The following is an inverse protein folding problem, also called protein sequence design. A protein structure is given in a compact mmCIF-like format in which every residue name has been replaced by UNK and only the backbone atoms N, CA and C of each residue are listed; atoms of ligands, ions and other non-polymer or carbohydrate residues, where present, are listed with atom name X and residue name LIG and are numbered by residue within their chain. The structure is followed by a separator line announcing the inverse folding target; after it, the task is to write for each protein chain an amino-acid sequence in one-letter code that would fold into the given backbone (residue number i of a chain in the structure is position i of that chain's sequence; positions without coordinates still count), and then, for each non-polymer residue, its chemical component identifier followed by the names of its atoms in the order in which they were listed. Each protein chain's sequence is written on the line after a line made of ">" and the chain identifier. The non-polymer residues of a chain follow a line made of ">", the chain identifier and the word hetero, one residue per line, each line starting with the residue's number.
data_IF_532031612524
#
_entry.id   IF_532031612524
#
_cell.length_a   1.000
_cell.length_b   1.000
_cell.length_c   1.000
_cell.angle_alpha   90.00
_cell.angle_beta   90.00
_cell.angle_gamma   90.00
#
_symmetry.space_group_name_H-M   'P 1'
#
loop_
_entity.id
_entity.type
_entity.pdbx_description
1 polymer ?
#
# COMPACT_ATOMS: atom_id res chain seq x y z
N UNK A 1 -48.69 -47.28 6.93
CA UNK A 1 -47.71 -46.78 7.51
C UNK A 1 -46.83 -46.11 6.25
N UNK A 2 -47.03 -47.02 4.49
CA UNK A 2 -46.25 -46.67 3.70
C UNK A 2 -46.73 -45.14 3.25
N UNK A 3 -48.33 -44.73 3.24
CA UNK A 3 -49.01 -43.49 2.61
C UNK A 3 -47.96 -42.26 3.40
N UNK A 4 -48.18 -42.46 4.33
CA UNK A 4 -46.97 -41.05 5.34
C UNK A 4 -46.44 -40.47 4.86
N UNK A 5 -45.84 -41.60 4.60
CA UNK A 5 -43.91 -41.71 3.94
C UNK A 5 -43.93 -40.85 2.47
N UNK A 6 -44.61 -40.91 1.32
CA UNK A 6 -44.83 -40.51 0.31
C UNK A 6 -45.40 -39.16 0.11
N UNK A 7 -46.26 -39.31 1.41
CA UNK A 7 -46.75 -37.87 1.33
C UNK A 7 -45.99 -36.49 2.35
N UNK A 8 -45.03 -36.71 2.72
CA UNK A 8 -44.32 -36.24 3.61
C UNK A 8 -42.98 -35.70 2.43
N UNK A 9 -42.34 -36.76 1.46
CA UNK A 9 -42.08 -36.63 0.42
C UNK A 9 -42.16 -35.78 -0.61
N UNK A 10 -43.91 -36.11 -0.91
CA UNK A 10 -44.40 -35.22 -2.06
C UNK A 10 -44.39 -33.55 -1.17
N UNK A 11 -44.78 -33.40 -0.40
CA UNK A 11 -45.12 -31.97 0.32
C UNK A 11 -43.39 -31.34 0.59
N UNK A 12 -42.39 -32.16 0.88
CA UNK A 12 -41.23 -31.43 0.80
C UNK A 12 -40.30 -31.23 -0.68
N UNK A 13 -41.16 -32.14 -1.78
CA UNK A 13 -40.52 -31.61 -3.25
C UNK A 13 -41.51 -30.61 -3.58
N UNK A 14 -43.07 -30.28 -3.36
CA UNK A 14 -43.37 -29.00 -3.47
C UNK A 14 -43.12 -28.15 -2.81
N UNK A 15 -41.89 -27.77 -1.87
CA UNK A 15 -41.35 -26.83 -0.98
C UNK A 15 -39.89 -26.71 -1.48
N UNK A 16 -39.33 -27.67 -2.07
CA UNK A 16 -37.95 -27.33 -2.54
C UNK A 16 -38.48 -26.71 -4.14
N UNK A 17 -39.28 -27.41 -4.67
CA UNK A 17 -39.68 -26.94 -6.14
C UNK A 17 -40.00 -25.42 -6.39
N UNK A 18 -40.70 -25.01 -4.97
CA UNK A 18 -40.97 -23.61 -4.40
C UNK A 18 -40.61 -22.74 -4.55
N UNK A 19 -39.04 -23.32 -3.30
CA UNK A 19 -37.70 -22.55 -3.50
C UNK A 19 -36.93 -22.17 -4.60
N UNK A 20 -36.75 -23.49 -5.38
CA UNK A 20 -36.17 -23.39 -6.77
C UNK A 20 -36.31 -22.13 -7.59
N UNK A 21 -37.93 -22.00 -7.57
CA UNK A 21 -38.64 -20.90 -8.26
C UNK A 21 -38.20 -19.61 -8.16
N UNK A 22 -38.48 -19.42 -6.96
CA UNK A 22 -38.07 -18.40 -6.33
C UNK A 22 -36.46 -17.48 -6.44
N UNK A 23 -35.55 -19.25 -6.18
CA UNK A 23 -33.92 -18.70 -6.27
C UNK A 23 -33.61 -18.55 -8.21
N UNK A 24 -34.85 -19.15 -9.30
CA UNK A 24 -34.63 -18.90 -10.04
C UNK A 24 -34.73 -17.76 -10.79
N UNK A 25 -36.24 -16.93 -10.32
CA UNK A 25 -36.45 -16.00 -10.38
C UNK A 25 -35.39 -14.76 -9.74
N UNK A 26 -35.29 -14.93 -8.60
CA UNK A 26 -34.09 -14.20 -8.27
C UNK A 26 -32.65 -13.85 -9.13
N UNK A 27 -32.20 -15.05 -9.16
CA UNK A 27 -30.93 -15.31 -10.13
C UNK A 27 -30.95 -14.20 -11.36
N UNK A 28 -32.78 -14.67 -12.25
CA UNK A 28 -32.64 -14.22 -13.54
C UNK A 28 -32.78 -12.62 -13.29
N UNK A 29 -33.66 -11.71 -12.14
CA UNK A 29 -33.22 -10.93 -11.94
C UNK A 29 -31.82 -10.05 -11.87
N UNK A 30 -31.24 -11.00 -11.64
CA UNK A 30 -29.94 -10.50 -10.85
C UNK A 30 -28.72 -10.42 -11.97
N UNK A 31 -29.29 -11.47 -12.47
CA UNK A 31 -28.43 -11.71 -13.95
C UNK A 31 -28.47 -10.48 -15.13
N UNK A 32 -30.09 -10.36 -15.50
CA UNK A 32 -30.40 -9.42 -16.12
C UNK A 32 -29.62 -7.96 -15.87
N UNK A 33 -30.05 -7.48 -14.21
CA UNK A 33 -29.29 -6.71 -14.01
C UNK A 33 -27.92 -6.55 -14.16
N UNK A 34 -27.27 -7.14 -14.36
CA UNK A 34 -25.37 -7.87 -14.07
C UNK A 34 -25.12 -7.16 -15.78
N UNK A 35 -25.94 -7.82 -16.46
CA UNK A 35 -25.67 -7.65 -18.08
C UNK A 35 -26.11 -6.48 -18.42
N UNK A 36 -27.04 -5.85 -17.70
CA UNK A 36 -27.16 -4.26 -18.39
C UNK A 36 -25.97 -3.06 -18.04
N UNK A 37 -25.13 -3.54 -17.01
CA UNK A 37 -24.20 -2.70 -16.04
C UNK A 37 -23.21 -3.32 -16.99
N UNK A 38 -23.04 -4.38 -17.61
CA UNK A 38 -21.53 -5.30 -18.07
C UNK A 38 -21.78 -4.29 -19.75
N UNK A 39 -22.66 -4.58 -19.93
CA UNK A 39 -23.18 -3.72 -21.35
C UNK A 39 -22.63 -1.85 -21.37
N UNK A 40 -22.99 -1.41 -20.56
CA UNK A 40 -22.85 -0.14 -20.81
C UNK A 40 -21.22 0.41 -20.18
N UNK A 41 -20.79 -0.71 -19.25
CA UNK A 41 -18.75 -0.78 -18.78
C UNK A 41 -17.93 -0.74 -20.39
N UNK A 42 -18.85 -2.05 -21.13
CA UNK A 42 -18.04 -2.20 -22.32
C UNK A 42 -17.94 -1.23 -22.98
N UNK A 43 -19.43 -0.56 -23.68
CA UNK A 43 -19.14 0.52 -24.10
C UNK A 43 -18.69 1.93 -23.61
N UNK A 44 -18.38 1.83 -22.31
CA UNK A 44 -17.18 3.10 -21.56
C UNK A 44 -15.87 2.34 -22.18
N UNK A 45 -15.52 1.31 -22.30
CA UNK A 45 -14.04 1.22 -22.35
C UNK A 45 -13.93 1.24 -23.43
N UNK A 46 -14.79 0.51 -24.58
CA UNK A 46 -14.63 0.97 -26.24
C UNK A 46 -14.63 2.35 -26.67
N UNK A 47 -15.19 3.26 -25.75
CA UNK A 47 -15.19 4.93 -26.14
C UNK A 47 -13.52 5.57 -25.37
N UNK A 48 -13.37 5.03 -24.33
CA UNK A 48 -12.55 5.28 -23.74
C UNK A 48 -11.27 5.11 -24.76
N UNK A 49 -11.28 3.77 -24.99
CA UNK A 49 -9.77 3.32 -26.33
C UNK A 49 -10.14 3.83 -27.37
N UNK A 50 -11.34 4.59 -28.15
CA UNK A 50 -10.96 5.19 -29.35
C UNK A 50 -10.94 6.77 -28.77
N UNK A 51 -11.27 6.97 -27.73
CA UNK A 51 -10.61 8.63 -27.08
C UNK A 51 -9.26 8.63 -27.13
N UNK A 52 -8.29 7.75 -26.23
CA UNK A 52 -6.69 7.89 -26.65
C UNK A 52 -6.33 7.79 -27.91
N UNK A 53 -7.25 6.38 -29.06
CA UNK A 53 -6.54 7.18 -29.96
C UNK A 53 -6.68 8.10 -30.82
N UNK A 54 -7.80 8.67 -30.41
CA UNK A 54 -7.68 10.20 -31.36
C UNK A 54 -6.68 11.28 -30.49
N UNK A 55 -6.60 10.91 -29.44
CA UNK A 55 -5.54 12.03 -28.67
C UNK A 55 -4.43 11.65 -29.40
N UNK A 56 -4.26 10.16 -29.80
CA UNK A 56 -2.06 9.96 -30.33
C UNK A 56 -2.74 10.19 -32.14
N UNK A 57 -3.86 10.35 -32.43
CA UNK A 57 -3.70 10.69 -33.50
C UNK A 57 -3.52 12.11 -33.89
N UNK A 58 -4.20 13.11 -32.78
CA UNK A 58 -4.32 14.60 -32.34
C UNK A 58 -2.85 14.95 -32.76
N UNK A 59 -2.30 14.14 -31.38
CA UNK A 59 -0.59 14.51 -31.24
C UNK A 59 0.36 14.41 -32.68
N UNK A 60 0.10 13.09 -33.33
CA UNK A 60 0.91 13.18 -34.28
C UNK A 60 0.51 13.96 -35.67
N UNK A 61 -0.46 14.67 -35.78
CA UNK A 61 -0.79 15.48 -36.53
C UNK A 61 -0.53 16.68 -36.30
N UNK A 62 -0.46 17.06 -34.65
CA UNK A 62 0.10 18.84 -34.46
C UNK A 62 1.85 18.57 -34.50
N UNK A 63 2.48 17.16 -34.76
CA UNK A 63 4.12 17.12 -35.10
C UNK A 63 4.15 17.14 -37.01
N UNK A 64 3.45 16.59 -37.43
CA UNK A 64 2.48 16.88 -38.90
C UNK A 64 2.85 18.32 -39.58
N UNK A 65 2.35 19.40 -38.45
CA UNK A 65 2.31 21.02 -38.79
C UNK A 65 0.43 20.90 -39.39
N UNK A 66 -0.11 19.83 -39.29
CA UNK A 66 -1.36 19.27 -40.13
C UNK A 66 -2.67 19.92 -38.96
N UNK A 67 -2.20 21.28 -38.57
CA UNK A 67 -3.82 22.04 -37.73
C UNK A 67 -4.90 22.20 -37.54
N UNK A 68 -5.02 21.58 -39.16
CA UNK A 68 -6.72 21.47 -39.46
C UNK A 68 -7.19 20.30 -39.32
N UNK A 69 -6.27 19.25 -39.42
CA UNK A 69 -6.86 17.95 -39.05
C UNK A 69 -6.81 17.77 -37.46
N UNK A 70 -5.88 18.99 -36.69
CA UNK A 70 -5.49 18.82 -35.42
C UNK A 70 -7.12 19.62 -34.25
N UNK A 71 -7.50 20.36 -35.08
CA UNK A 71 -9.02 20.82 -35.01
C UNK A 71 -9.92 20.34 -35.02
N UNK A 72 -9.81 19.70 -36.22
CA UNK A 72 -11.64 18.45 -36.54
C UNK A 72 -11.06 17.28 -34.91
N UNK A 73 -10.42 16.97 -35.15
CA UNK A 73 -10.03 15.94 -34.03
C UNK A 73 -10.23 16.14 -32.24
N UNK A 74 -9.26 17.40 -31.89
CA UNK A 74 -9.90 18.25 -30.94
C UNK A 74 -11.18 18.79 -30.72
N UNK A 75 -11.79 19.22 -31.35
CA UNK A 75 -13.23 20.22 -31.56
C UNK A 75 -14.12 19.28 -32.14
N UNK A 76 -14.59 18.22 -32.39
CA UNK A 76 -15.12 17.67 -33.27
C UNK A 76 -15.05 16.34 -32.78
N UNK A 77 -14.59 15.69 -32.76
CA UNK A 77 -14.16 14.03 -32.70
C UNK A 77 -14.03 13.48 -31.04
N UNK A 78 -13.02 14.54 -30.49
CA UNK A 78 -13.00 14.26 -28.87
C UNK A 78 -14.26 14.60 -27.99
N UNK A 79 -14.78 16.17 -28.55
CA UNK A 79 -15.69 16.66 -27.40
C UNK A 79 -16.80 15.49 -27.73
N UNK A 80 -17.11 15.09 -29.04
CA UNK A 80 -18.53 13.72 -29.19
C UNK A 80 -17.82 12.68 -28.75
N UNK A 81 -17.02 12.25 -28.50
CA UNK A 81 -16.58 10.82 -27.48
C UNK A 81 -16.84 11.13 -26.33
N UNK A 82 -16.15 12.43 -25.86
CA UNK A 82 -16.07 12.84 -23.88
C UNK A 82 -17.73 12.98 -24.05
N UNK A 83 -18.32 13.50 -24.64
CA UNK A 83 -19.74 13.45 -24.24
C UNK A 83 -20.86 12.22 -24.33
N UNK A 84 -20.24 10.87 -25.12
CA UNK A 84 -21.14 9.99 -25.46
C UNK A 84 -20.20 9.12 -24.02
N UNK A 85 -18.84 9.15 -23.21
CA UNK A 85 -18.50 8.77 -22.49
C UNK A 85 -19.27 9.46 -20.88
N UNK A 86 -19.99 10.52 -21.02
CA UNK A 86 -20.87 11.08 -20.14
C UNK A 86 -22.07 10.76 -20.10
N UNK A 87 -22.51 10.61 -21.32
CA UNK A 87 -23.50 9.73 -20.99
C UNK A 87 -23.59 8.41 -20.26
N UNK A 88 -23.20 7.68 -20.89
CA UNK A 88 -22.86 6.30 -20.58
C UNK A 88 -22.82 6.24 -19.54
N UNK A 89 -22.00 7.05 -18.54
CA UNK A 89 -21.12 6.81 -17.18
C UNK A 89 -22.84 7.58 -16.42
N UNK A 90 -23.49 7.81 -16.73
CA UNK A 90 -25.01 9.13 -16.02
C UNK A 90 -25.88 7.51 -16.13
N UNK A 91 -26.06 6.98 -17.35
CA UNK A 91 -26.93 5.75 -17.83
C UNK A 91 -26.39 4.57 -16.78
N UNK A 92 -25.12 4.39 -16.79
CA UNK A 92 -24.44 3.14 -15.52
C UNK A 92 -24.65 3.88 -13.92
N UNK A 93 -24.81 4.91 -13.56
CA UNK A 93 -25.11 5.64 -12.44
C UNK A 93 -26.45 5.03 -12.08
N UNK A 94 -27.27 5.46 -13.15
CA UNK A 94 -28.90 5.43 -13.06
C UNK A 94 -28.68 3.60 -12.80
N UNK A 95 -28.49 2.75 -13.59
CA UNK A 95 -28.50 1.38 -13.39
C UNK A 95 -28.09 1.28 -11.69
N UNK A 96 -26.65 1.46 -11.32
CA UNK A 96 -26.59 1.13 -10.15
C UNK A 96 -26.95 2.12 -9.04
N UNK A 97 -28.13 2.36 -8.99
CA UNK A 97 -28.73 3.07 -7.84
C UNK A 97 -29.82 1.87 -7.30
N UNK A 98 -29.99 0.83 -8.13
CA UNK A 98 -31.23 -0.22 -7.85
C UNK A 98 -29.89 -1.46 -7.36
N UNK A 99 -28.92 -1.23 -7.55
CA UNK A 99 -27.43 -1.94 -6.83
C UNK A 99 -26.50 -2.12 -7.84
N UNK A 100 -25.17 -1.65 -7.05
CA UNK A 100 -23.77 -1.65 -7.50
C UNK A 100 -23.44 -3.32 -8.00
N UNK A 101 -23.80 -4.14 -8.95
CA UNK A 101 -22.14 -5.63 -8.77
C UNK A 101 -21.30 -4.89 -9.22
N UNK A 102 -21.22 -4.45 -10.54
CA UNK A 102 -19.81 -3.97 -11.46
C UNK A 102 -19.37 -2.83 -10.83
N UNK A 103 -17.74 -2.77 -10.80
CA UNK A 103 -17.22 -1.92 -10.45
C UNK A 103 -15.94 -1.68 -11.66
N UNK A 104 -15.48 -1.09 -12.11
CA UNK A 104 -14.68 0.00 -13.01
C UNK A 104 -13.38 0.34 -12.17
N UNK A 105 -13.99 1.30 -10.98
CA UNK A 105 -12.55 2.00 -10.29
C UNK A 105 -12.63 1.06 -9.59
N UNK A 106 -10.88 0.93 -9.66
CA UNK A 106 -10.08 0.46 -8.53
C UNK A 106 -9.74 1.22 -7.39
N UNK A 107 -9.98 0.57 -6.05
CA UNK A 107 -10.22 1.59 -4.99
C UNK A 107 -8.99 1.01 -4.26
N UNK A 108 -8.39 2.30 -3.23
CA UNK A 108 -7.61 1.80 -2.19
C UNK A 108 -7.75 0.36 -1.75
N UNK A 109 -8.82 -0.26 -1.43
CA UNK A 109 -8.88 -1.57 -0.60
C UNK A 109 -8.57 -2.76 -1.78
N UNK A 110 -8.66 -2.55 -2.94
CA UNK A 110 -8.46 -3.31 -4.33
C UNK A 110 -7.19 -3.90 -3.99
N UNK A 111 -6.10 -2.42 -4.03
CA UNK A 111 -5.01 -2.36 -4.02
C UNK A 111 -4.01 -2.87 -3.14
N UNK A 112 -4.82 -2.61 -1.86
CA UNK A 112 -4.65 -3.22 -0.61
C UNK A 112 -4.36 -4.32 -0.31
N UNK A 113 -5.56 -5.19 -0.78
CA UNK A 113 -5.93 -6.33 -1.08
C UNK A 113 -4.55 -7.76 -1.77
N UNK A 114 -4.37 -6.63 -3.41
CA UNK A 114 -3.32 -7.91 -3.69
C UNK A 114 -1.71 -7.02 -2.85
N UNK A 115 -1.25 -6.44 -2.57
CA UNK A 115 -0.36 -6.22 -1.62
C UNK A 115 -0.15 -6.76 -0.10
N UNK A 116 -1.07 -7.11 0.61
CA UNK A 116 -1.23 -7.84 1.28
C UNK A 116 -1.15 -9.07 1.12
N UNK A 117 -1.50 -9.60 -0.02
CA UNK A 117 -1.27 -10.62 -0.57
C UNK A 117 0.71 -11.28 -0.65
N UNK A 118 1.15 -10.02 -1.26
CA UNK A 118 2.28 -10.19 -1.61
C UNK A 118 3.11 -10.15 -0.26
N UNK A 119 2.62 -8.88 0.32
CA UNK A 119 3.75 -8.58 1.54
C UNK A 119 3.56 -9.72 2.55
N UNK A 120 2.51 -10.12 3.33
CA UNK A 120 1.38 -10.54 4.12
C UNK A 120 0.99 -9.73 5.21
N UNK A 121 1.19 -8.49 4.80
CA UNK A 121 0.59 -7.43 5.68
C UNK A 121 -0.78 -7.33 5.73
N UNK A 122 -1.56 -7.25 7.18
CA UNK A 122 -3.56 -7.24 7.08
C UNK A 122 -3.65 -5.91 6.11
N UNK A 123 -4.71 -6.24 5.31
CA UNK A 123 -5.33 -4.56 4.81
C UNK A 123 -6.04 -3.44 5.93
N UNK A 124 -6.38 -4.37 6.95
CA UNK A 124 -6.53 -3.24 8.11
C UNK A 124 -6.16 -2.71 8.42
N UNK A 125 -4.54 -2.91 8.54
CA UNK A 125 -3.08 -2.32 8.46
C UNK A 125 -2.77 -1.33 7.82
N UNK A 126 -2.88 -1.74 6.42
CA UNK A 126 -2.76 -0.91 5.28
C UNK A 126 -3.75 0.58 5.26
N UNK A 127 -5.19 0.20 5.33
CA UNK A 127 -5.89 1.22 5.22
C UNK A 127 -6.06 2.41 6.77
N UNK A 128 -5.19 1.85 7.53
CA UNK A 128 -5.28 2.25 9.08
C UNK A 128 -4.52 4.03 8.73
N UNK A 129 -5.25 4.94 9.00
CA UNK A 129 -4.55 6.13 8.53
C UNK A 129 -3.61 6.86 10.08
N UNK A 130 -2.56 7.20 8.97
CA UNK A 130 -1.32 7.83 9.61
C UNK A 130 -1.47 8.21 10.94
N UNK A 131 -2.24 9.44 11.09
CA UNK A 131 -3.16 9.86 12.15
C UNK A 131 -3.29 9.56 12.81
N UNK A 132 -4.41 8.50 13.11
CA UNK A 132 -4.44 7.42 14.16
C UNK A 132 -3.62 6.53 14.41
N UNK A 133 -2.76 5.92 13.52
CA UNK A 133 -1.67 4.81 14.24
C UNK A 133 -0.67 5.78 14.71
N UNK A 134 -0.28 6.92 14.60
CA UNK A 134 0.46 7.62 15.57
C UNK A 134 0.02 8.21 16.78
N UNK A 135 -1.31 8.42 16.84
CA UNK A 135 -2.00 8.62 18.24
C UNK A 135 -1.99 7.97 19.18
N UNK A 136 -2.14 6.38 18.96
CA UNK A 136 -2.01 5.11 19.56
C UNK A 136 -0.32 4.34 19.82
N UNK A 137 0.66 4.89 19.31
CA UNK A 137 1.52 4.65 19.21
C UNK A 137 2.25 4.50 20.56
N UNK A 138 2.01 4.68 21.76
CA UNK A 138 2.56 4.59 23.36
C UNK A 138 2.06 3.09 23.36
N UNK A 139 0.60 2.50 23.51
CA UNK A 139 0.14 2.01 23.76
C UNK A 139 0.43 1.02 23.03
N UNK A 140 0.54 0.45 21.70
CA UNK A 140 1.22 0.21 20.96
C UNK A 140 2.23 -0.63 21.00
N UNK A 141 3.63 -0.01 21.17
CA UNK A 141 5.25 -0.02 21.62
C UNK A 141 4.54 -0.57 23.04
N UNK A 142 3.89 -0.50 23.94
CA UNK A 142 3.67 -1.02 25.34
C UNK A 142 3.32 -2.38 25.11
N UNK A 143 2.59 -3.12 24.12
CA UNK A 143 2.10 -4.44 23.51
C UNK A 143 3.21 -4.91 23.67
N UNK A 144 4.45 -5.02 23.22
CA UNK A 144 6.01 -5.69 23.09
C UNK A 144 6.95 -5.08 24.25
N UNK A 145 6.81 -3.83 24.73
CA UNK A 145 7.86 -2.61 25.35
C UNK A 145 6.79 -2.60 26.99
N UNK A 146 7.52 -3.44 27.62
CA UNK A 146 7.30 -3.70 29.20
C UNK A 146 8.13 -2.44 29.82
N UNK A 147 7.23 -1.78 30.71
CA UNK A 147 7.90 -0.28 31.17
C UNK A 147 8.32 0.60 30.46
N UNK A 148 9.73 1.17 30.62
CA UNK A 148 9.87 1.99 29.59
C UNK A 148 9.61 3.32 29.38
N UNK A 149 8.22 3.84 30.09
CA UNK A 149 7.06 4.71 29.61
C UNK A 149 8.12 6.41 29.32
N UNK A 150 9.00 6.86 30.16
CA UNK A 150 9.66 8.05 29.73
C UNK A 150 10.55 7.50 28.17
N UNK A 151 11.46 6.63 28.01
CA UNK A 151 11.99 6.34 27.02
C UNK A 151 10.51 6.28 25.31
N UNK A 152 9.69 5.78 25.85
CA UNK A 152 8.45 5.25 24.76
C UNK A 152 7.49 6.58 24.72
N UNK A 153 7.36 7.96 25.28
CA UNK A 153 6.94 9.02 25.11
C UNK A 153 8.00 10.06 24.55
N UNK A 154 8.64 9.59 24.93
CA UNK A 154 10.28 10.85 24.47
C UNK A 154 10.13 10.29 22.66
N UNK A 155 10.40 9.11 22.35
CA UNK A 155 10.46 8.70 21.07
C UNK A 155 8.84 8.89 20.38
N UNK A 156 7.92 8.56 21.05
CA UNK A 156 6.58 8.56 20.32
C UNK A 156 6.18 10.33 20.03
N UNK A 157 6.95 11.08 20.90
CA UNK A 157 6.70 12.50 20.45
C UNK A 157 7.73 13.12 19.10
N UNK A 158 9.08 12.30 19.24
CA UNK A 158 9.54 12.96 18.16
C UNK A 158 9.54 12.72 17.02
N UNK A 159 9.03 11.09 16.71
CA UNK A 159 8.76 10.19 15.47
C UNK A 159 7.31 11.91 15.20
N UNK A 160 6.44 11.34 16.43
CA UNK A 160 5.04 12.86 15.85
C UNK A 160 5.58 14.01 15.36
N UNK A 161 6.33 14.40 15.71
CA UNK A 161 6.91 15.56 15.10
C UNK A 161 7.89 15.88 13.84
N UNK A 162 7.98 14.91 13.71
CA UNK A 162 9.13 14.37 12.19
C UNK A 162 7.62 14.28 11.44
N UNK A 163 6.94 13.35 11.58
CA UNK A 163 5.19 13.32 10.65
C UNK A 163 4.84 14.73 10.40
N UNK A 164 4.75 15.16 11.10
CA UNK A 164 3.77 16.46 11.30
C UNK A 164 4.34 17.51 10.52
N UNK A 165 5.95 17.16 9.76
CA UNK A 165 7.02 17.79 9.03
C UNK A 165 7.10 19.56 10.06
N UNK A 166 7.51 18.90 11.63
CA UNK A 166 7.52 20.14 12.33
C UNK A 166 9.40 19.92 12.39
N UNK A 167 9.78 19.25 11.68
CA UNK A 167 11.27 18.84 11.88
C UNK A 167 11.85 18.64 10.33
N UNK A 168 13.30 19.21 10.06
CA UNK A 168 13.81 19.33 9.16
C UNK A 168 13.95 18.26 8.43
N UNK A 169 13.40 17.97 7.23
CA UNK A 169 12.88 17.44 5.94
C UNK A 169 14.36 16.81 5.69
N UNK A 170 15.72 17.11 5.60
CA UNK A 170 17.07 16.26 5.64
C UNK A 170 17.36 15.12 6.62
N UNK A 171 16.74 15.23 7.67
CA UNK A 171 17.24 14.09 9.04
C UNK A 171 16.14 13.33 9.04
N UNK A 172 16.99 12.39 9.47
CA UNK A 172 16.04 11.22 9.62
C UNK A 172 14.83 11.20 10.51
N UNK A 173 13.63 10.55 10.48
CA UNK A 173 12.43 10.42 11.45
C UNK A 173 13.00 10.54 12.59
N UNK A 174 13.68 9.87 13.12
CA UNK A 174 14.12 9.89 14.54
C UNK A 174 15.42 9.48 14.56
N UNK A 175 16.17 10.49 15.35
CA UNK A 175 17.69 9.57 15.89
C UNK A 175 17.87 9.09 17.53
N UNK A 176 18.19 8.23 18.11
CA UNK A 176 18.38 8.22 19.63
C UNK A 176 18.97 7.66 20.04
N UNK A 177 19.58 7.75 21.27
CA UNK A 177 20.96 6.97 21.91
C UNK A 177 19.88 6.54 23.49
N UNK A 178 19.97 5.30 23.24
CA UNK A 178 19.65 4.37 24.07
C UNK A 178 20.53 4.01 25.23
N UNK A 179 20.40 4.69 26.49
CA UNK A 179 21.73 4.45 27.77
C UNK A 179 20.84 3.52 29.05
N UNK A 180 21.54 2.56 28.99
CA UNK A 180 20.90 1.58 30.10
C UNK A 180 22.26 0.33 30.55
N UNK A 181 21.51 -0.84 31.38
CA UNK A 181 22.09 -1.84 31.06
C UNK A 181 21.67 -2.70 29.92
N UNK A 182 22.23 -4.00 29.52
CA UNK A 182 21.97 -5.14 28.52
C UNK A 182 20.81 -5.59 29.20
N UNK A 183 20.33 -6.37 28.47
CA UNK A 183 18.50 -6.69 28.86
C UNK A 183 17.37 -6.01 28.92
N UNK A 184 17.64 -5.02 29.22
CA UNK A 184 16.28 -4.11 29.69
C UNK A 184 15.57 -3.84 28.62
N UNK A 185 15.76 -4.46 27.58
CA UNK A 185 14.85 -4.07 26.33
C UNK A 185 15.17 -2.69 25.22
N UNK A 186 16.32 -2.36 24.87
CA UNK A 186 16.93 -1.87 24.12
C UNK A 186 16.38 -1.98 22.50
N UNK A 187 17.26 -3.57 22.20
CA UNK A 187 16.51 -4.27 20.94
C UNK A 187 15.00 -4.40 20.80
N UNK A 188 14.76 -4.56 21.44
CA UNK A 188 13.11 -4.76 21.31
C UNK A 188 12.43 -3.62 21.18
N UNK A 189 12.95 -2.65 21.97
CA UNK A 189 12.08 -1.05 21.58
C UNK A 189 12.32 -1.02 19.90
N UNK A 190 13.44 -1.12 19.53
CA UNK A 190 14.15 -1.22 18.29
C UNK A 190 12.96 -1.52 17.17
N UNK A 191 12.91 -3.34 17.87
CA UNK A 191 12.41 -4.58 16.87
C UNK A 191 10.55 -3.85 16.78
N UNK A 192 9.73 -3.03 17.38
CA UNK A 192 8.60 -2.62 18.47
C UNK A 192 8.72 -1.83 17.22
N UNK A 193 9.21 -0.57 16.96
CA UNK A 193 9.10 0.20 16.15
C UNK A 193 9.30 -0.01 15.12
N UNK A 194 10.34 -0.73 14.51
CA UNK A 194 10.27 -1.15 12.87
C UNK A 194 8.99 -2.09 12.65
N UNK A 195 8.19 -2.69 13.36
CA UNK A 195 6.98 -3.56 13.27
C UNK A 195 5.87 -2.04 13.42
N UNK A 196 6.17 -1.13 14.06
CA UNK A 196 5.02 -0.04 14.62
C UNK A 196 5.51 0.74 13.06
N UNK A 197 6.18 1.49 12.90
CA UNK A 197 6.15 2.61 11.53
C UNK A 197 6.36 1.89 10.45
N UNK A 198 7.10 0.51 10.44
CA UNK A 198 6.79 0.01 8.58
C UNK A 198 6.13 -1.44 8.44
N UNK A 199 5.31 -2.11 9.27
CA UNK A 199 4.77 -3.08 9.61
C UNK A 199 5.40 -4.40 9.48
N UNK A 200 6.65 -4.34 9.58
CA UNK A 200 7.84 -5.23 9.20
C UNK A 200 8.94 -4.89 10.72
N UNK A 201 8.88 -6.24 11.41
CA UNK A 201 9.78 -6.03 12.75
C UNK A 201 11.19 -6.63 11.58
N UNK A 202 11.15 -7.38 10.87
CA UNK A 202 12.06 -7.74 9.93
C UNK A 202 12.88 -6.60 9.28
N UNK A 203 12.03 -5.26 9.22
CA UNK A 203 12.69 -4.20 8.80
C UNK A 203 13.81 -2.98 9.71
N UNK A 204 14.32 -3.93 10.48
CA UNK A 204 15.93 -3.56 11.11
C UNK A 204 17.01 -4.05 10.83
N UNK A 205 17.83 -2.86 10.18
CA UNK A 205 19.34 -2.86 10.01
C UNK A 205 20.41 -2.78 11.00
N UNK A 206 20.19 -4.33 11.83
CA UNK A 206 21.24 -4.10 12.90
C UNK A 206 22.60 -3.97 12.65
N UNK A 207 23.56 -3.44 13.31
CA UNK A 207 25.06 -3.28 12.60
C UNK A 207 25.89 -3.13 14.29
N UNK A 208 26.23 -4.05 14.36
CA UNK A 208 26.93 -4.35 15.71
C UNK A 208 28.50 -3.54 16.13
N UNK A 209 28.73 -2.69 16.49
CA UNK A 209 29.65 -1.85 16.60
C UNK A 209 30.99 -2.38 16.78
N UNK A 210 30.97 -3.56 17.40
CA UNK A 210 32.05 -4.45 18.03
C UNK A 210 33.28 -4.91 17.11
N UNK A 211 32.40 -4.80 15.89
CA UNK A 211 33.48 -5.22 14.57
C UNK A 211 33.92 -4.04 13.48
N UNK A 212 33.81 -3.27 14.51
CA UNK A 212 34.16 -1.67 13.74
C UNK A 212 35.11 -0.63 14.68
N UNK A 213 35.73 -1.54 15.53
CA UNK A 213 37.02 -0.99 16.76
C UNK A 213 37.88 -0.67 15.95
N UNK A 214 38.44 -1.12 14.83
CA UNK A 214 39.24 -0.29 14.00
C UNK A 214 38.97 0.37 12.86
N UNK A 215 39.92 1.33 12.46
CA UNK A 215 40.09 2.54 11.02
C UNK A 215 39.64 1.75 9.71
N UNK A 216 40.15 0.58 9.43
CA UNK A 216 40.33 -0.15 8.64
C UNK A 216 38.72 -0.79 8.34
N UNK A 217 38.15 -0.93 9.78
CA UNK A 217 36.66 -1.78 9.65
C UNK A 217 35.85 -0.20 8.98
N UNK A 218 36.30 0.87 9.51
CA UNK A 218 35.51 1.67 8.97
C UNK A 218 34.69 2.02 7.70
N UNK A 219 35.77 1.72 6.61
CA UNK A 219 35.38 1.71 5.04
C UNK A 219 34.54 0.46 4.80
N UNK A 220 34.36 -0.40 5.25
CA UNK A 220 33.44 -1.41 5.05
C UNK A 220 31.52 -1.16 5.83
N UNK A 221 31.69 0.00 6.31
CA UNK A 221 30.36 0.45 6.64
C UNK A 221 29.86 1.16 5.68
N UNK A 222 30.27 1.82 4.89
CA UNK A 222 30.02 2.78 4.21
C UNK A 222 30.32 2.77 2.17
N UNK A 223 31.68 1.94 2.58
CA UNK A 223 32.05 1.57 0.63
C UNK A 223 33.39 1.76 1.09
N UNK A 224 34.41 1.15 0.29
CA UNK A 224 35.27 1.80 -0.21
C UNK A 224 35.96 3.08 -0.71
N UNK A 225 36.45 4.02 -0.27
CA UNK A 225 37.09 5.38 -0.76
C UNK A 225 37.02 5.23 -2.26
N UNK A 226 36.56 6.61 -3.01
CA UNK A 226 37.61 6.52 -4.34
C UNK A 226 38.42 6.33 -4.63
N UNK A 227 38.97 4.86 -5.59
CA UNK A 227 40.43 4.21 -5.90
C UNK A 227 40.85 3.40 -5.07
N UNK A 228 40.32 2.75 -3.91
CA UNK A 228 40.04 1.17 -3.48
C UNK A 228 39.53 0.33 -4.28
N UNK A 229 39.95 -0.79 -4.11
CA UNK A 229 39.20 -2.64 -4.50
C UNK A 229 37.69 -2.25 -3.84
N UNK A 230 37.05 -2.43 -4.25
CA UNK A 230 35.60 -2.13 -4.17
C UNK A 230 34.90 -1.03 -3.97
N UNK A 231 34.96 0.19 -4.34
CA UNK A 231 34.56 0.91 -4.20
C UNK A 231 33.44 1.49 -4.60
N UNK A 232 32.83 -0.19 -5.92
CA UNK A 232 31.62 0.35 -6.75
C UNK A 232 30.52 -0.83 -5.77
N UNK A 233 31.37 -1.57 -4.49
CA UNK A 233 30.78 -2.28 -3.49
C UNK A 233 30.18 -1.25 -2.68
N UNK A 234 28.56 -1.11 -2.77
CA UNK A 234 28.32 0.07 -1.43
C UNK A 234 28.71 -0.75 -0.03
N UNK A 235 28.59 -0.33 1.23
CA UNK A 235 29.09 -0.67 2.44
C UNK A 235 27.99 -0.94 3.24
N UNK A 236 28.24 -1.79 4.24
CA UNK A 236 27.18 -2.87 5.17
C UNK A 236 25.87 -1.71 5.65
N UNK A 237 26.22 -0.54 5.77
CA UNK A 237 24.72 0.55 5.87
C UNK A 237 24.05 0.84 4.70
N UNK A 238 24.66 1.24 3.93
CA UNK A 238 24.61 1.65 2.62
C UNK A 238 23.86 0.53 1.80
N UNK A 239 24.36 -0.26 1.73
CA UNK A 239 24.13 -1.57 0.80
C UNK A 239 22.00 -1.52 1.13
N UNK A 240 22.46 -1.86 2.99
CA UNK A 240 21.13 -2.42 3.48
C UNK A 240 19.94 -1.42 3.52
N UNK A 241 20.39 0.24 3.87
CA UNK A 241 19.60 1.41 3.65
C UNK A 241 19.31 1.12 2.35
N UNK A 242 20.06 1.20 1.46
CA UNK A 242 19.59 1.31 -0.30
C UNK A 242 18.45 0.33 -0.64
N UNK A 243 18.57 -1.28 -0.06
CA UNK A 243 17.79 -1.89 -0.48
C UNK A 243 16.32 -2.16 0.29
N UNK A 244 16.30 -1.51 1.54
CA UNK A 244 14.93 -1.68 2.40
C UNK A 244 15.29 0.35 3.21
N UNK A 245 14.83 1.40 2.16
CA UNK A 245 14.84 2.91 2.77
C UNK A 245 14.19 3.21 3.86
N UNK A 246 13.25 2.67 4.30
CA UNK A 246 12.12 2.17 5.47
C UNK A 246 12.38 1.07 6.53
N UNK A 247 13.36 1.69 7.25
CA UNK A 247 13.73 0.67 8.16
C UNK A 247 14.13 1.30 9.61
N UNK A 248 14.26 0.45 10.67
CA UNK A 248 15.00 0.71 11.49
C UNK A 248 16.52 0.82 12.23
N UNK A 249 17.69 1.56 11.78
CA UNK A 249 18.76 1.19 11.89
C UNK A 249 19.04 1.36 13.18
N UNK A 250 20.10 0.30 13.48
CA UNK A 250 20.21 -0.14 15.21
C UNK A 250 21.66 -0.21 15.03
N UNK A 251 22.37 0.90 15.68
CA UNK A 251 23.90 0.91 16.12
C UNK A 251 23.92 0.05 17.39
N UNK A 252 24.63 -1.83 17.97
CA UNK A 252 24.69 -1.98 18.91
C UNK A 252 25.85 -1.51 19.35
N UNK A 253 26.22 -1.26 20.80
CA UNK A 253 27.48 -1.14 21.08
C UNK A 253 28.22 -0.29 21.03
N UNK A 254 27.37 0.81 20.62
CA UNK A 254 27.89 2.11 19.92
C UNK A 254 29.56 3.01 20.17
N UNK A 255 29.47 2.70 22.01
CA UNK A 255 30.68 2.93 22.52
C UNK A 255 31.75 2.30 22.62
N UNK A 256 31.88 1.12 21.86
CA UNK A 256 33.14 0.18 21.22
C UNK A 256 33.11 0.95 20.08
N UNK A 257 32.92 1.66 19.26
CA UNK A 257 33.08 1.60 17.31
C UNK A 257 34.49 2.55 18.06
N UNK A 258 34.67 2.71 16.89
CA UNK A 258 36.33 3.80 16.52
C UNK A 258 35.64 5.08 16.10
N UNK A 259 36.32 5.90 16.82
CA UNK A 259 35.93 7.47 16.58
C UNK A 259 35.49 8.15 15.20
N UNK A 260 35.92 7.74 14.07
CA UNK A 260 35.87 7.67 12.51
C UNK A 260 34.68 7.19 12.19
N UNK A 261 33.91 6.47 12.72
CA UNK A 261 32.60 6.03 13.02
C UNK A 261 31.59 7.20 12.66
N UNK A 262 31.66 7.89 13.77
CA UNK A 262 30.99 8.83 14.79
C UNK A 262 31.12 10.70 13.15
N UNK A 263 31.62 10.22 12.64
CA UNK A 263 32.55 11.68 12.02
C UNK A 263 31.65 11.04 9.97
N UNK A 264 30.75 9.77 10.34
CA UNK A 264 30.09 9.65 8.92
C UNK A 264 28.81 9.64 9.01
#
# INVERSE_FOLDING_TARGET
>A
MQDVSTQATRKRLEEIEKELAEQREEYNRLKSHWDVEKQHLQKIRSLKEELEQVKLDAAEAERQGNYGRVAELRYGTLLTIQKQIEEQTKKLAEVQQSGKMLTEEISANDIAEIVAKWTGIPVQRMLETERTKLLTMEDRLHERVIAQNDAIRTISNAIRRSRAGLSDANKPIGSFIFLGTTGVGKTEMARALAEFLFDDESAIVRIDMSEYMEKHAVSRLIGAPPGYVGYEEGGQLTEAVRQRPYSVVLFDEIEKAHHDVFNV
#
